data_IF_356391541418
#
_entry.id   IF_356391541418
#
_cell.length_a   1.000
_cell.length_b   1.000
_cell.length_c   1.000
_cell.angle_alpha   90.00
_cell.angle_beta   90.00
_cell.angle_gamma   90.00
#
_symmetry.space_group_name_H-M   'P 1'
#
loop_
_entity.id
_entity.type
_entity.pdbx_description
1 polymer ?
#
# COMPACT_ATOMS: atom_id res chain seq x y z
N UNK A 1 18.68 -5.77 5.97
CA UNK A 1 18.13 -6.00 5.00
C UNK A 1 17.31 -7.31 5.71
N UNK A 2 15.85 -7.05 5.68
CA UNK A 2 14.74 -8.17 6.19
C UNK A 2 14.43 -8.71 5.22
N UNK A 3 14.15 -10.37 4.80
CA UNK A 3 13.62 -10.97 3.87
C UNK A 3 12.39 -11.39 4.18
N UNK A 4 11.54 -10.92 4.03
CA UNK A 4 10.09 -11.20 4.04
C UNK A 4 9.15 -10.47 2.99
N UNK A 5 8.07 -11.23 2.72
CA UNK A 5 6.89 -10.53 2.16
C UNK A 5 5.67 -10.51 2.51
N UNK A 6 4.46 -9.64 2.31
CA UNK A 6 3.58 -9.06 3.31
C UNK A 6 2.37 -10.05 2.74
N UNK A 7 1.27 -9.63 3.50
CA UNK A 7 0.86 -8.76 4.20
C UNK A 7 1.32 -8.51 5.51
N UNK A 8 1.75 -7.47 5.85
CA UNK A 8 2.24 -7.40 7.51
C UNK A 8 1.21 -7.07 7.88
N UNK A 9 1.41 -7.43 9.62
CA UNK A 9 0.85 -7.42 10.50
C UNK A 9 1.16 -6.56 11.20
N UNK A 10 0.10 -5.74 12.23
CA UNK A 10 0.51 -4.16 12.97
C UNK A 10 1.28 -4.38 13.73
N UNK A 11 1.17 -5.45 14.57
CA UNK A 11 1.90 -6.15 15.76
C UNK A 11 3.51 -6.57 15.34
N UNK A 12 3.72 -6.67 13.79
CA UNK A 12 4.79 -7.00 13.39
C UNK A 12 5.57 -5.94 13.40
N UNK A 13 4.69 -5.22 12.65
CA UNK A 13 5.03 -3.32 12.12
C UNK A 13 5.72 -2.79 13.57
N UNK A 14 4.87 -2.94 14.30
CA UNK A 14 5.27 -1.92 15.03
C UNK A 14 6.36 -2.40 16.56
N UNK A 15 6.91 -3.97 16.58
CA UNK A 15 7.72 -4.29 17.25
C UNK A 15 8.82 -4.24 16.44
N UNK A 16 8.78 -4.45 14.82
CA UNK A 16 10.20 -3.71 14.14
C UNK A 16 10.53 -2.53 14.22
N UNK A 17 9.66 -1.75 14.29
CA UNK A 17 9.85 -0.07 14.17
C UNK A 17 10.52 0.09 15.62
N UNK A 18 9.93 -0.34 16.83
CA UNK A 18 10.73 0.04 18.02
C UNK A 18 11.92 -1.08 18.31
N UNK A 19 12.37 -2.44 17.96
CA UNK A 19 13.28 -2.99 18.25
C UNK A 19 14.64 -2.43 17.67
N UNK A 20 14.29 -1.85 16.55
CA UNK A 20 15.26 -1.63 15.62
C UNK A 20 15.36 0.14 15.91
N UNK A 21 14.60 0.99 16.70
CA UNK A 21 14.53 1.98 16.91
C UNK A 21 14.63 3.15 15.96
N UNK A 22 13.46 2.68 14.73
CA UNK A 22 13.49 3.15 13.53
C UNK A 22 12.74 4.73 13.78
N UNK A 23 13.01 5.71 13.64
CA UNK A 23 12.66 6.97 13.89
C UNK A 23 11.65 7.83 12.72
N UNK A 24 11.92 6.93 11.24
CA UNK A 24 11.58 7.39 10.05
C UNK A 24 11.19 6.87 9.45
N UNK A 25 10.37 6.57 8.44
CA UNK A 25 9.70 5.05 7.59
C UNK A 25 9.54 6.00 6.16
N UNK A 26 10.10 5.77 5.66
CA UNK A 26 10.23 6.05 3.45
C UNK A 26 9.48 4.86 3.02
N UNK A 27 7.93 5.63 2.23
CA UNK A 27 7.60 4.71 2.16
C UNK A 27 6.85 4.98 0.42
N UNK A 28 6.20 4.59 -0.51
CA UNK A 28 5.45 4.56 -1.66
C UNK A 28 4.16 4.61 -1.13
N UNK A 29 3.30 5.90 -1.95
CA UNK A 29 2.11 5.99 -2.13
C UNK A 29 1.13 4.43 -3.13
N UNK A 30 1.49 3.74 -2.67
CA UNK A 30 1.15 2.26 -3.28
C UNK A 30 -0.73 1.85 -3.31
N UNK A 31 -0.68 2.10 -2.34
CA UNK A 31 -2.21 1.99 -1.92
C UNK A 31 -2.72 0.94 -1.52
N UNK A 32 -3.97 0.35 -0.80
CA UNK A 32 -4.19 -0.75 -1.03
C UNK A 32 -4.31 -1.14 0.81
N UNK A 33 -5.09 -2.51 1.22
CA UNK A 33 -5.08 -2.58 2.75
C UNK A 33 -3.55 -3.06 3.64
N UNK A 34 -2.78 -4.01 2.27
CA UNK A 34 -2.06 -4.35 2.68
C UNK A 34 -0.42 -3.44 2.93
N UNK A 35 -1.03 -2.14 2.83
CA UNK A 35 -0.12 -1.46 3.69
C UNK A 35 -0.42 -0.67 4.47
N UNK A 36 -1.49 -0.93 5.43
CA UNK A 36 -2.16 0.26 6.52
C UNK A 36 -1.57 0.07 8.03
N UNK A 37 -0.84 -1.60 7.82
CA UNK A 37 -0.26 -1.80 9.37
C UNK A 37 0.89 -0.97 9.87
N UNK A 38 1.82 -0.53 8.70
CA UNK A 38 3.05 -0.31 9.09
C UNK A 38 2.79 1.30 8.72
N UNK A 39 1.95 2.08 8.25
CA UNK A 39 1.38 3.40 8.99
C UNK A 39 0.56 3.96 9.89
N UNK A 40 -0.25 1.95 10.20
CA UNK A 40 -0.92 2.33 11.15
C UNK A 40 0.27 2.91 12.86
N UNK A 41 0.91 1.84 12.41
CA UNK A 41 2.47 1.26 13.25
C UNK A 41 3.11 2.89 13.60
N UNK A 42 3.33 3.73 12.61
CA UNK A 42 4.41 4.55 12.49
C UNK A 42 3.41 5.49 12.88
N UNK A 43 2.40 6.02 13.07
CA UNK A 43 0.96 6.67 13.30
C UNK A 43 1.64 6.53 14.94
N UNK A 44 1.07 4.96 15.60
CA UNK A 44 1.12 4.70 16.55
C UNK A 44 2.35 5.35 17.81
N UNK A 45 3.36 5.24 17.14
CA UNK A 45 5.08 5.30 17.89
C UNK A 45 5.54 6.67 17.16
N UNK A 46 4.85 7.54 16.67
CA UNK A 46 5.06 8.89 16.36
C UNK A 46 6.47 8.72 15.95
N UNK A 47 6.46 7.80 14.59
CA UNK A 47 7.51 7.44 13.70
C UNK A 47 7.40 8.78 12.44
N UNK A 48 7.95 9.58 11.94
CA UNK A 48 7.84 10.35 10.96
C UNK A 48 7.84 9.51 9.75
N UNK A 49 6.88 10.15 8.44
CA UNK A 49 6.37 9.19 7.57
C UNK A 49 6.80 10.13 6.44
N UNK A 50 7.42 9.96 5.41
CA UNK A 50 7.89 10.11 3.85
C UNK A 50 7.46 9.18 3.12
N UNK A 51 5.92 9.78 2.15
CA UNK A 51 5.21 9.55 2.05
C UNK A 51 5.28 9.80 -0.01
N UNK A 52 6.40 9.05 -0.72
CA UNK A 52 6.60 9.20 -1.60
C UNK A 52 5.24 9.33 -2.87
N UNK A 53 4.81 10.65 -3.53
CA UNK A 53 3.76 10.76 -4.08
C UNK A 53 3.34 9.75 -5.31
N UNK A 54 2.41 9.10 -6.06
CA UNK A 54 2.02 8.40 -7.19
C UNK A 54 2.77 9.20 -8.59
N UNK A 55 3.26 8.77 -9.36
CA UNK A 55 3.66 9.92 -10.01
C UNK A 55 2.47 9.54 -11.33
N UNK A 56 2.75 10.81 -12.25
CA UNK A 56 1.37 10.90 -13.18
C UNK A 56 1.76 9.87 -13.86
N UNK A 57 0.57 9.72 -14.21
CA UNK A 57 -0.19 8.37 -15.43
C UNK A 57 -0.90 9.32 -16.38
N UNK A 58 -0.86 8.16 -17.94
CA UNK A 58 -1.93 8.36 -18.58
C UNK A 58 -3.21 8.49 -18.73
N UNK A 59 -3.93 9.19 -18.76
CA UNK A 59 -5.31 9.43 -18.69
C UNK A 59 -5.75 7.85 -19.47
N UNK A 60 -6.65 6.99 -18.42
CA UNK A 60 -7.03 5.73 -19.28
C UNK A 60 -8.07 5.29 -18.08
N UNK A 61 -9.35 4.00 -18.62
CA UNK A 61 -10.20 3.66 -17.85
C UNK A 61 -9.70 3.46 -16.62
N UNK A 62 -9.67 3.91 -15.33
CA UNK A 62 -9.54 3.29 -14.34
C UNK A 62 -10.97 2.73 -13.41
N UNK A 63 -10.74 1.56 -12.88
CA UNK A 63 -11.77 1.43 -11.33
C UNK A 63 -11.05 0.90 -10.42
N UNK A 64 -12.00 0.86 -9.40
CA UNK A 64 -10.99 1.04 -7.57
C UNK A 64 -11.13 -0.21 -7.04
N UNK A 65 -11.70 -1.45 -8.14
CA UNK A 65 -12.09 -2.46 -7.44
C UNK A 65 -12.00 -3.42 -8.57
N UNK A 66 -11.41 -5.10 -7.76
CA UNK A 66 -11.39 -6.02 -8.87
C UNK A 66 -12.41 -6.47 -9.41
N UNK A 67 -13.73 -6.44 -8.72
CA UNK A 67 -15.30 -6.30 -9.52
C UNK A 67 -15.82 -5.93 -10.23
N UNK A 68 -15.50 -4.17 -10.02
CA UNK A 68 -15.43 -3.11 -11.67
C UNK A 68 -15.08 -3.75 -12.78
N UNK A 69 -13.43 -4.17 -12.40
CA UNK A 69 -12.70 -4.60 -13.56
C UNK A 69 -13.02 -6.03 -14.27
N UNK A 70 -13.41 -7.04 -13.57
CA UNK A 70 -13.96 -8.22 -14.12
C UNK A 70 -15.37 -7.46 -14.92
N UNK A 71 -16.29 -6.42 -14.58
CA UNK A 71 -17.34 -6.27 -15.13
C UNK A 71 -16.86 -5.51 -16.51
N UNK A 72 -15.93 -4.59 -16.10
CA UNK A 72 -15.41 -3.82 -17.13
C UNK A 72 -14.77 -5.34 -18.59
N UNK A 73 -14.32 -6.05 -17.80
CA UNK A 73 -13.26 -6.92 -18.93
C UNK A 73 -14.45 -7.87 -19.49
N UNK A 74 -15.59 -8.12 -19.07
CA UNK A 74 -16.46 -9.11 -19.87
C UNK A 74 -17.17 -8.17 -20.54
N UNK A 75 -17.67 -7.04 -20.39
CA UNK A 75 -18.02 -5.61 -21.38
C UNK A 75 -17.08 -5.80 -22.61
N UNK A 76 -15.68 -5.60 -22.76
CA UNK A 76 -14.70 -5.75 -24.07
C UNK A 76 -14.77 -7.06 -25.03
N UNK A 77 -15.59 -8.06 -24.42
CA UNK A 77 -16.26 -9.45 -24.90
C UNK A 77 -17.29 -8.72 -25.71
N UNK A 78 -18.34 -7.99 -26.15
CA UNK A 78 -19.43 -7.81 -26.68
C UNK A 78 -19.67 -6.48 -27.57
N UNK A 79 -18.26 -6.21 -27.91
CA UNK A 79 -17.86 -4.71 -28.92
C UNK A 79 -16.70 -5.55 -29.80
N UNK A 80 -16.61 -7.10 -30.29
CA UNK A 80 -16.12 -7.64 -31.29
C UNK A 80 -16.99 -8.50 -31.77
#
# INVERSE_FOLDING_TARGET
MLLARGPFTLEGETALLRERAIDTLVCKNSGGSATDAKLAAARALGVRVILQRRPPRPAVPVVATEAEARVWLAGLGRDR
#
